data_IF_494627206863
#
_entry.id   IF_494627206863
#
_cell.length_a   1.000
_cell.length_b   1.000
_cell.length_c   1.000
_cell.angle_alpha   90.00
_cell.angle_beta   90.00
_cell.angle_gamma   90.00
#
_symmetry.space_group_name_H-M   'P 1'
#
loop_
_entity.id
_entity.type
_entity.pdbx_description
1 polymer ?
#
# COMPACT_ATOMS: atom_id res chain seq x y z
N UNK A 1 38.90 49.30 -0.34
CA UNK A 1 37.92 48.78 -1.27
C UNK A 1 37.48 46.97 -1.54
N UNK A 2 36.49 46.41 -0.95
CA UNK A 2 36.09 45.11 -0.74
C UNK A 2 34.85 45.04 -1.78
N UNK A 3 35.95 43.73 -2.45
CA UNK A 3 35.37 43.20 -4.26
C UNK A 3 34.01 42.26 -3.86
N UNK A 4 32.38 42.98 -4.23
CA UNK A 4 31.46 42.17 -4.05
C UNK A 4 31.67 40.57 -4.63
N UNK A 5 30.64 39.67 -4.00
CA UNK A 5 30.62 38.63 -4.50
C UNK A 5 29.73 38.33 -5.98
N UNK A 6 29.87 38.04 -7.27
CA UNK A 6 29.28 37.02 -8.29
C UNK A 6 27.99 36.67 -7.87
N UNK A 7 26.71 36.74 -8.34
CA UNK A 7 25.80 35.90 -8.17
C UNK A 7 25.32 35.24 -8.80
N UNK A 8 25.70 33.43 -9.02
CA UNK A 8 25.83 32.70 -10.05
C UNK A 8 24.45 32.30 -10.17
N UNK A 9 23.56 32.70 -11.22
CA UNK A 9 22.29 32.79 -11.95
C UNK A 9 22.33 30.56 -11.67
N UNK A 10 21.38 30.34 -11.11
CA UNK A 10 20.88 28.85 -11.10
C UNK A 10 19.97 28.85 -12.61
N UNK A 11 20.61 27.79 -13.84
CA UNK A 11 20.13 27.46 -14.69
C UNK A 11 19.08 26.67 -14.25
N UNK A 12 17.77 27.09 -15.85
CA UNK A 12 16.24 26.31 -15.51
C UNK A 12 16.50 24.94 -15.65
N UNK A 13 16.12 24.45 -14.92
CA UNK A 13 15.88 23.09 -15.06
C UNK A 13 14.93 22.76 -16.50
N UNK A 14 14.82 21.68 -17.51
CA UNK A 14 14.59 21.00 -18.40
C UNK A 14 12.98 20.49 -17.85
N UNK A 15 12.17 21.17 -17.59
CA UNK A 15 11.24 20.06 -17.53
C UNK A 15 10.39 19.38 -18.69
N UNK A 16 10.17 17.81 -18.78
CA UNK A 16 11.00 17.03 -19.25
C UNK A 16 9.02 16.94 -19.92
N UNK A 17 8.88 16.17 -20.87
CA UNK A 17 7.51 15.68 -21.90
C UNK A 17 6.90 15.26 -20.84
N UNK A 18 7.68 14.70 -19.69
CA UNK A 18 6.52 13.72 -19.10
C UNK A 18 5.65 14.53 -18.08
N UNK A 19 6.22 15.67 -17.32
CA UNK A 19 5.99 16.73 -16.58
C UNK A 19 4.93 17.44 -16.97
N UNK A 20 4.79 17.25 -18.77
CA UNK A 20 3.51 18.20 -18.54
C UNK A 20 2.55 16.98 -19.02
N UNK A 21 2.47 16.07 -18.93
CA UNK A 21 1.53 14.77 -19.20
C UNK A 21 0.22 14.63 -18.36
N UNK A 22 -0.87 14.92 -18.45
CA UNK A 22 -2.13 14.06 -17.45
C UNK A 22 -1.72 12.98 -16.78
N UNK A 23 -2.44 12.90 -16.16
CA UNK A 23 -1.80 11.89 -15.01
C UNK A 23 -3.19 10.97 -14.95
N UNK A 24 -4.18 10.83 -16.38
CA UNK A 24 -4.95 10.13 -16.38
C UNK A 24 -4.08 9.27 -18.00
N UNK A 25 -3.59 10.32 -18.94
CA UNK A 25 -3.04 10.00 -20.01
C UNK A 25 -1.48 8.71 -19.57
N UNK A 26 -0.65 9.57 -18.78
CA UNK A 26 0.32 8.50 -18.05
C UNK A 26 -0.08 7.28 -17.27
N UNK A 27 -1.42 7.14 -16.82
CA UNK A 27 -1.69 6.05 -16.06
C UNK A 27 -2.13 5.49 -17.84
N UNK A 28 -3.03 5.44 -18.60
CA UNK A 28 -3.28 4.50 -18.99
C UNK A 28 -2.37 4.30 -20.13
N UNK A 29 -1.06 4.57 -19.99
CA UNK A 29 0.30 4.25 -20.65
C UNK A 29 0.61 2.77 -20.21
N UNK A 30 0.25 2.29 -18.66
CA UNK A 30 0.57 1.40 -17.96
C UNK A 30 -0.72 0.51 -18.02
N UNK A 31 -1.40 0.39 -18.83
CA UNK A 31 -3.19 0.15 -18.78
C UNK A 31 -3.83 0.13 -17.28
N UNK A 32 -3.52 1.44 -16.54
CA UNK A 32 -4.49 1.52 -15.28
C UNK A 32 -5.41 2.57 -15.84
N UNK A 33 -6.82 2.39 -15.64
CA UNK A 33 -7.67 3.21 -16.15
C UNK A 33 -8.51 3.55 -14.25
N UNK A 34 -8.72 4.42 -14.48
CA UNK A 34 -9.96 4.70 -13.42
C UNK A 34 -11.22 5.48 -13.47
N UNK A 35 -12.10 5.62 -13.09
CA UNK A 35 -13.34 6.54 -13.40
C UNK A 35 -13.31 5.97 -15.08
N UNK A 36 -13.59 5.26 -15.63
CA UNK A 36 -14.09 5.02 -17.04
C UNK A 36 -15.68 4.04 -17.39
N UNK A 37 -16.37 4.06 -15.42
CA UNK A 37 -17.57 2.90 -15.34
C UNK A 37 -17.27 1.82 -16.45
N UNK A 38 -16.13 1.28 -15.74
CA UNK A 38 -16.02 -0.27 -16.25
C UNK A 38 -17.06 -1.01 -15.91
N UNK A 39 -17.28 -1.98 -16.58
CA UNK A 39 -18.54 -2.80 -15.80
C UNK A 39 -17.60 -3.63 -14.54
N UNK A 40 -18.05 -3.26 -13.45
CA UNK A 40 -17.41 -4.60 -12.36
C UNK A 40 -17.78 -5.57 -12.49
N UNK A 41 -17.31 -6.98 -12.66
CA UNK A 41 -16.95 -8.23 -12.55
C UNK A 41 -18.42 -8.82 -11.69
N UNK A 42 -19.24 -9.54 -12.04
CA UNK A 42 -20.15 -10.19 -11.32
C UNK A 42 -19.55 -10.69 -10.02
N UNK A 43 -18.76 -11.42 -9.86
CA UNK A 43 -18.01 -11.80 -9.12
C UNK A 43 -17.73 -10.85 -7.47
N UNK A 44 -17.14 -9.48 -7.88
CA UNK A 44 -17.15 -8.55 -7.15
C UNK A 44 -17.96 -7.80 -7.21
N UNK A 45 -19.02 -7.68 -7.83
CA UNK A 45 -20.34 -6.81 -7.09
C UNK A 45 -20.83 -7.79 -6.29
N UNK A 46 -20.69 -9.45 -6.24
CA UNK A 46 -21.42 -9.65 -4.83
C UNK A 46 -20.57 -9.48 -3.91
N UNK A 47 -19.23 -9.83 -4.05
CA UNK A 47 -18.20 -9.45 -2.61
C UNK A 47 -18.59 -8.07 -2.23
N UNK A 48 -18.49 -7.06 -3.13
CA UNK A 48 -19.07 -5.49 -2.45
C UNK A 48 -20.52 -5.43 -2.10
N UNK A 49 -21.08 -5.92 -2.80
CA UNK A 49 -22.52 -6.25 -2.61
C UNK A 49 -22.58 -6.68 -0.84
N UNK A 50 -21.72 -8.01 -0.49
CA UNK A 50 -21.13 -8.63 1.07
C UNK A 50 -20.68 -7.23 1.93
N UNK A 51 -20.01 -6.52 1.42
CA UNK A 51 -19.34 -5.80 2.00
C UNK A 51 -20.17 -4.61 2.42
N UNK A 52 -21.19 -4.29 1.52
CA UNK A 52 -22.19 -3.08 2.06
C UNK A 52 -23.17 -3.67 3.16
N UNK A 53 -23.31 -4.97 3.34
CA UNK A 53 -24.39 -5.23 4.24
C UNK A 53 -24.18 -4.74 5.81
N UNK A 54 -24.91 -4.42 5.67
CA UNK A 54 -25.76 -4.04 7.37
C UNK A 54 -25.29 -3.89 8.49
N UNK A 55 -24.46 -3.57 9.40
CA UNK A 55 -23.94 -3.99 10.91
C UNK A 55 -24.93 -3.77 12.12
N UNK A 56 -25.17 -4.48 12.54
CA UNK A 56 -26.08 -3.84 14.07
C UNK A 56 -25.10 -3.36 14.70
N UNK A 57 -23.86 -3.36 15.28
CA UNK A 57 -23.18 -2.42 15.94
C UNK A 57 -23.58 -0.74 15.86
N UNK A 58 -23.79 0.26 16.60
CA UNK A 58 -23.62 1.62 16.42
C UNK A 58 -21.90 1.50 15.72
N UNK A 59 -21.78 2.77 15.11
CA UNK A 59 -20.06 3.19 14.88
C UNK A 59 -20.19 4.84 16.06
N UNK A 60 -19.73 4.46 16.97
CA UNK A 60 -19.79 5.40 17.90
C UNK A 60 -18.39 6.77 17.50
N UNK A 61 -17.77 6.43 16.61
CA UNK A 61 -16.90 7.25 15.73
C UNK A 61 -17.55 8.13 14.63
N UNK A 62 -19.02 8.01 14.14
CA UNK A 62 -19.63 8.46 13.01
C UNK A 62 -19.96 9.74 13.65
N UNK A 63 -20.13 10.24 14.63
CA UNK A 63 -20.31 11.33 15.56
C UNK A 63 -18.79 12.08 15.69
N UNK A 64 -18.07 11.35 16.30
CA UNK A 64 -17.00 12.15 16.51
C UNK A 64 -16.35 12.59 15.18
N UNK A 65 -16.18 11.83 14.13
CA UNK A 65 -16.21 12.35 12.60
C UNK A 65 -16.96 13.37 12.20
N UNK A 66 -17.88 13.66 12.63
CA UNK A 66 -18.88 14.55 12.08
C UNK A 66 -18.66 15.89 12.67
N UNK A 67 -18.09 15.81 14.34
CA UNK A 67 -17.73 17.15 14.70
C UNK A 67 -16.24 17.57 14.68
N UNK A 68 -15.72 16.74 14.57
CA UNK A 68 -13.87 17.12 14.04
C UNK A 68 -13.42 16.75 12.34
N UNK A 69 -14.12 16.91 11.49
CA UNK A 69 -14.03 16.86 9.85
C UNK A 69 -14.12 18.41 9.73
N UNK A 70 -15.08 19.39 10.13
CA UNK A 70 -14.87 21.04 10.06
C UNK A 70 -13.33 21.06 10.77
N UNK A 71 -13.09 20.65 11.60
CA UNK A 71 -11.95 20.98 12.53
C UNK A 71 -10.65 20.69 11.48
N UNK A 72 -10.23 19.34 10.72
CA UNK A 72 -9.64 18.91 10.09
C UNK A 72 -9.49 19.78 8.78
N UNK A 73 -10.26 19.87 7.69
CA UNK A 73 -10.67 21.04 6.69
C UNK A 73 -9.92 21.95 6.88
N UNK A 74 -9.75 22.41 8.10
CA UNK A 74 -8.90 24.06 8.31
C UNK A 74 -7.68 23.84 8.54
N UNK A 75 -7.10 22.69 8.44
CA UNK A 75 -5.73 22.16 8.65
C UNK A 75 -4.80 22.08 7.16
N UNK A 76 -3.37 21.62 7.71
CA UNK A 76 -2.78 20.81 6.97
C UNK A 76 -2.67 19.74 6.66
N UNK A 77 -2.55 19.00 5.71
CA UNK A 77 -2.54 17.32 5.66
C UNK A 77 -2.64 16.49 6.18
N UNK A 78 -1.16 16.99 6.89
CA UNK A 78 -1.13 16.04 7.79
C UNK A 78 -1.68 15.98 9.38
N UNK A 79 -1.80 17.41 9.91
CA UNK A 79 -2.79 17.68 11.09
C UNK A 79 -4.44 17.01 10.61
N UNK A 80 -4.78 17.65 9.75
CA UNK A 80 -6.27 16.92 8.77
C UNK A 80 -6.02 15.08 9.17
N UNK A 81 -5.07 14.66 9.09
CA UNK A 81 -5.00 13.17 8.81
C UNK A 81 -4.98 12.99 10.24
N UNK A 82 -3.97 13.43 11.58
CA UNK A 82 -3.63 13.34 12.80
C UNK A 82 -4.93 13.49 13.56
N UNK A 83 -5.78 14.36 12.94
CA UNK A 83 -7.45 14.39 13.74
C UNK A 83 -8.11 13.50 13.05
N UNK A 84 -8.46 12.49 11.68
CA UNK A 84 -9.16 12.07 11.25
C UNK A 84 -8.94 10.30 11.40
N UNK A 85 -7.41 10.38 11.25
CA UNK A 85 -6.98 9.06 10.82
C UNK A 85 -7.65 7.68 11.84
N UNK A 86 -7.57 7.96 12.92
CA UNK A 86 -7.62 6.71 14.49
C UNK A 86 -9.45 6.76 14.13
N UNK A 87 -10.18 7.64 14.00
CA UNK A 87 -11.69 7.28 13.80
C UNK A 87 -12.31 7.01 12.83
N UNK A 88 -11.89 7.78 11.47
CA UNK A 88 -12.19 7.36 10.10
C UNK A 88 -11.95 6.07 8.99
N UNK A 89 -10.67 5.24 9.77
CA UNK A 89 -10.19 4.25 9.19
C UNK A 89 -10.22 3.51 10.25
N UNK A 90 -9.42 2.43 10.02
CA UNK A 90 -9.00 1.36 10.73
C UNK A 90 -7.91 1.64 11.76
N UNK A 91 -8.41 1.15 13.50
CA UNK A 91 -7.26 0.81 14.44
C UNK A 91 -6.38 0.22 14.56
N UNK A 92 -5.17 0.10 13.83
CA UNK A 92 -3.99 -1.13 14.26
C UNK A 92 -3.88 -1.68 15.65
N UNK A 93 -3.16 -2.78 15.53
CA UNK A 93 -3.16 -3.64 16.63
C UNK A 93 -1.98 -3.01 17.72
N UNK A 94 -1.41 -2.33 17.22
CA UNK A 94 -0.35 -1.70 18.07
C UNK A 94 -0.34 -0.26 18.58
N UNK A 95 -1.68 -0.02 18.12
CA UNK A 95 -2.23 1.01 18.83
C UNK A 95 -3.76 0.40 19.78
N UNK A 96 -3.75 -0.52 20.37
CA UNK A 96 -4.91 -1.14 20.64
C UNK A 96 -5.78 -1.07 19.92
N UNK A 97 -5.70 -1.65 18.63
CA UNK A 97 -6.90 -1.46 17.76
C UNK A 97 -7.34 -2.60 17.54
N UNK A 98 -7.62 -3.45 16.01
CA UNK A 98 -7.95 -4.54 15.43
C UNK A 98 -6.72 -5.55 15.89
N UNK A 99 -6.97 -6.99 16.35
CA UNK A 99 -5.77 -8.01 16.41
C UNK A 99 -5.02 -8.23 14.95
N UNK A 100 -3.92 -8.81 14.76
CA UNK A 100 -3.31 -9.01 13.79
C UNK A 100 -3.34 -7.75 12.35
N UNK A 101 -3.69 -6.59 12.48
CA UNK A 101 -4.01 -5.58 11.90
C UNK A 101 -2.79 -4.75 12.02
N UNK A 102 -2.27 -4.42 11.40
CA UNK A 102 -0.84 -2.95 11.36
C UNK A 102 -1.42 -1.92 10.08
N UNK A 103 -0.56 -0.99 10.53
CA UNK A 103 -0.74 0.36 9.67
C UNK A 103 0.72 0.95 9.23
N UNK A 104 1.21 1.05 8.31
CA UNK A 104 2.04 1.51 7.42
C UNK A 104 1.91 3.06 7.45
N UNK A 105 2.71 4.04 7.63
CA UNK A 105 1.95 5.75 7.12
C UNK A 105 3.01 5.43 5.68
N UNK A 106 3.08 5.97 4.99
CA UNK A 106 3.97 6.12 3.35
C UNK A 106 4.97 5.16 3.35
N UNK A 107 3.99 3.91 3.15
CA UNK A 107 5.14 2.87 3.07
C UNK A 107 5.68 3.18 1.24
N UNK A 108 6.69 3.23 1.10
CA UNK A 108 7.24 2.46 -0.58
C UNK A 108 6.60 1.10 -0.48
N UNK A 109 5.67 1.05 -1.81
CA UNK A 109 5.32 -0.29 -2.23
C UNK A 109 6.94 -0.78 -3.32
N UNK A 110 7.14 -1.85 -3.71
CA UNK A 110 7.99 -2.11 -4.74
C UNK A 110 7.58 -2.31 -6.04
N UNK A 111 8.22 -0.96 -6.50
CA UNK A 111 8.27 -0.97 -7.99
C UNK A 111 8.53 -1.60 -8.69
N UNK A 112 8.70 -3.06 -8.69
CA UNK A 112 8.80 -4.58 -9.37
C UNK A 112 7.66 -5.07 -9.45
N UNK A 113 6.43 -4.21 -8.70
CA UNK A 113 4.94 -4.79 -8.95
C UNK A 113 4.33 -3.77 -9.96
N UNK A 114 4.73 -2.98 -10.25
CA UNK A 114 3.87 -2.16 -10.87
C UNK A 114 3.71 -2.56 -12.38
N UNK A 115 2.49 -2.35 -13.01
CA UNK A 115 1.81 -2.62 -14.37
C UNK A 115 2.96 -2.07 -15.34
N UNK A 116 3.07 -3.16 -16.19
CA UNK A 116 4.25 -2.70 -17.43
C UNK A 116 3.87 -1.81 -18.13
N UNK A 117 4.73 -1.10 -18.65
CA UNK A 117 4.27 0.00 -19.63
C UNK A 117 3.20 -0.92 -21.38
N UNK A 118 2.47 -0.31 -22.04
CA UNK A 118 2.07 -1.15 -22.85
C UNK A 118 2.44 -0.71 -24.31
N UNK A 119 3.57 0.46 -24.54
CA UNK A 119 4.10 1.23 -25.83
C UNK A 119 5.69 1.15 -25.34
N UNK A 120 6.18 1.33 -26.41
CA UNK A 120 7.71 1.92 -26.34
C UNK A 120 8.09 3.17 -25.76
N UNK A 121 6.66 4.21 -26.17
CA UNK A 121 6.58 5.45 -25.61
C UNK A 121 6.68 5.56 -24.04
N UNK A 122 6.13 4.50 -23.76
CA UNK A 122 5.61 4.77 -22.11
C UNK A 122 6.91 3.42 -21.80
N UNK A 123 7.97 2.47 -22.19
CA UNK A 123 9.46 2.30 -21.61
C UNK A 123 10.26 3.55 -21.56
N UNK A 124 10.15 4.49 -22.26
CA UNK A 124 10.82 5.98 -21.80
C UNK A 124 10.19 6.73 -20.43
N UNK A 125 8.97 6.60 -19.89
CA UNK A 125 8.33 7.00 -18.99
C UNK A 125 8.42 6.25 -17.96
N UNK A 126 8.55 7.04 -16.63
CA UNK A 126 8.51 5.92 -15.48
C UNK A 126 7.64 6.46 -14.58
N UNK A 127 6.68 5.41 -14.04
CA UNK A 127 5.05 5.71 -13.06
C UNK A 127 6.38 5.56 -11.99
N UNK A 128 6.04 7.18 -11.04
CA UNK A 128 6.45 7.60 -9.54
C UNK A 128 6.33 5.92 -8.78
N UNK A 129 7.04 5.80 -7.89
CA UNK A 129 6.85 4.22 -7.03
C UNK A 129 5.52 4.78 -6.01
N UNK A 130 5.24 3.64 -5.85
CA UNK A 130 3.93 3.85 -5.37
C UNK A 130 4.00 4.10 -3.50
N UNK A 131 3.10 4.92 -3.34
CA UNK A 131 3.45 5.07 -1.94
C UNK A 131 1.66 5.22 -1.62
N UNK A 132 0.99 5.10 -0.81
CA UNK A 132 -0.42 5.51 -0.10
C UNK A 132 0.28 6.14 1.41
N UNK A 133 -0.83 7.03 1.92
CA UNK A 133 -0.33 8.08 2.99
C UNK A 133 -0.93 6.91 3.92
N UNK A 134 -1.44 5.92 3.73
CA UNK A 134 -1.99 4.63 4.80
C UNK A 134 -1.55 3.63 4.17
N UNK A 135 -1.48 2.73 4.68
CA UNK A 135 -1.36 1.25 4.40
C UNK A 135 -2.18 0.00 5.30
N UNK A 136 -3.24 -0.72 5.08
CA UNK A 136 -3.46 -1.44 6.17
C UNK A 136 -2.92 -2.61 5.53
N UNK A 137 -2.85 -3.89 6.43
CA UNK A 137 -2.28 -5.09 6.16
C UNK A 137 -1.97 -5.97 7.56
N UNK A 138 -1.44 -7.27 7.01
CA UNK A 138 -0.99 -8.21 8.27
C UNK A 138 0.29 -8.21 9.21
N UNK A 139 0.28 -7.76 10.52
CA UNK A 139 1.16 -7.54 11.46
C UNK A 139 2.07 -8.21 11.94
N UNK A 140 3.37 -8.39 11.29
CA UNK A 140 4.56 -8.76 11.54
C UNK A 140 4.95 -9.05 12.46
N UNK A 141 5.61 -10.38 13.04
CA UNK A 141 5.75 -10.66 14.24
C UNK A 141 7.51 -10.11 14.86
N UNK A 142 8.40 -9.31 13.85
CA UNK A 142 8.80 -8.17 14.58
C UNK A 142 8.70 -6.88 15.00
N UNK A 143 6.61 -6.29 14.52
CA UNK A 143 6.36 -5.78 15.45
C UNK A 143 5.40 -6.08 16.40
N UNK A 144 5.07 -7.40 16.13
CA UNK A 144 3.47 -7.99 17.34
C UNK A 144 5.00 -8.34 18.57
N UNK A 145 5.83 -8.71 18.49
CA UNK A 145 6.66 -9.11 19.75
C UNK A 145 7.21 -8.32 20.37
N UNK A 146 7.45 -7.11 20.01
CA UNK A 146 7.84 -5.83 21.05
C UNK A 146 6.61 -5.49 22.01
N UNK A 147 5.03 -5.53 21.21
CA UNK A 147 4.26 -4.87 21.70
C UNK A 147 3.11 -5.97 22.65
N UNK A 148 4.12 -7.40 22.53
CA UNK A 148 3.57 -8.62 23.40
C UNK A 148 2.05 -9.15 22.72
N UNK A 149 2.08 -8.42 21.37
CA UNK A 149 0.75 -9.11 20.43
C UNK A 149 0.96 -10.05 19.85
N UNK A 150 -0.42 -11.05 19.36
CA UNK A 150 0.03 -11.86 18.36
C UNK A 150 -0.06 -11.44 16.55
N UNK A 151 0.97 -12.17 16.01
CA UNK A 151 1.18 -12.00 14.62
C UNK A 151 0.01 -12.92 14.05
N UNK A 152 -0.32 -12.81 12.96
CA UNK A 152 -1.36 -13.87 12.03
C UNK A 152 -0.07 -14.81 11.53
N UNK A 153 0.68 -14.63 10.95
CA UNK A 153 1.50 -15.50 10.73
C UNK A 153 2.59 -16.27 11.25
N UNK A 154 3.20 -17.82 11.18
CA UNK A 154 3.70 -18.32 12.06
C UNK A 154 5.49 -17.84 11.41
N UNK A 155 6.61 -18.08 11.94
CA UNK A 155 8.00 -17.48 11.92
C UNK A 155 8.46 -18.51 10.06
N UNK A 156 7.77 -19.47 10.04
CA UNK A 156 7.97 -20.10 9.07
C UNK A 156 7.26 -19.57 7.48
N UNK A 157 5.66 -19.20 7.78
CA UNK A 157 5.06 -18.64 6.61
C UNK A 157 5.74 -17.54 6.66
N UNK A 158 5.94 -16.56 7.65
CA UNK A 158 7.18 -15.32 7.53
C UNK A 158 7.96 -15.48 6.64
N UNK A 159 9.11 -16.38 7.09
CA UNK A 159 10.35 -16.66 6.20
C UNK A 159 9.72 -16.41 4.82
N UNK A 160 8.76 -17.33 4.35
CA UNK A 160 8.47 -17.57 2.87
C UNK A 160 8.13 -16.26 2.24
N UNK A 161 6.95 -15.74 3.10
CA UNK A 161 6.48 -14.33 2.87
C UNK A 161 7.57 -12.91 2.27
N UNK A 162 8.74 -13.25 2.91
CA UNK A 162 9.84 -12.14 3.51
C UNK A 162 10.65 -12.33 2.03
N UNK A 163 10.53 -13.35 1.01
CA UNK A 163 11.10 -14.01 -0.03
C UNK A 163 10.07 -12.92 -1.23
N UNK A 164 9.08 -12.60 -1.52
CA UNK A 164 7.83 -11.55 -2.25
C UNK A 164 7.63 -10.63 -1.51
N UNK A 165 8.63 -9.57 -0.95
CA UNK A 165 7.94 -8.57 -0.41
C UNK A 165 7.92 -7.69 -1.60
N UNK A 166 6.17 -6.84 -0.81
CA UNK A 166 5.63 -5.73 -1.24
C UNK A 166 6.11 -4.31 -0.72
N UNK A 167 5.88 -4.74 0.40
CA UNK A 167 6.90 -3.69 1.78
C UNK A 167 7.10 -4.74 3.08
N UNK A 168 8.37 -3.70 3.56
CA UNK A 168 8.80 -4.54 4.74
C UNK A 168 7.93 -4.32 6.03
N UNK A 169 6.97 -3.18 5.56
CA UNK A 169 6.01 -2.62 6.96
C UNK A 169 5.21 -3.62 7.57
N UNK A 170 4.79 -4.31 6.11
CA UNK A 170 3.36 -5.28 6.67
C UNK A 170 3.38 -6.14 6.09
N UNK A 171 2.42 -7.25 5.68
CA UNK A 171 2.16 -8.08 4.63
C UNK A 171 0.72 -8.33 4.32
N UNK A 172 0.64 -8.13 3.06
CA UNK A 172 -0.29 -8.76 2.56
C UNK A 172 -1.06 -7.20 2.82
N UNK A 173 -1.42 -6.16 1.89
CA UNK A 173 -2.23 -4.85 2.47
C UNK A 173 -3.62 -5.44 1.67
N UNK A 174 -5.01 -4.79 2.44
CA UNK A 174 -6.36 -4.98 2.18
C UNK A 174 -6.98 -3.68 2.16
N UNK A 175 -6.34 -2.82 2.39
CA UNK A 175 -6.62 -1.14 2.41
C UNK A 175 -5.46 -0.32 2.56
N UNK A 176 -5.96 0.37 1.59
CA UNK A 176 -5.06 1.49 1.05
C UNK A 176 -5.66 2.92 1.60
N UNK A 177 -5.03 4.28 2.07
CA UNK A 177 -5.77 5.32 1.59
C UNK A 177 -5.11 6.61 1.42
N UNK A 178 -5.43 7.34 0.75
CA UNK A 178 -4.64 8.81 0.41
C UNK A 178 -5.63 10.02 0.58
N UNK A 179 -4.67 10.65 1.56
CA UNK A 179 -5.20 11.99 1.69
C UNK A 179 -4.87 13.44 1.60
N UNK A 180 -5.70 14.39 1.26
CA UNK A 180 -5.49 15.90 0.57
C UNK A 180 -6.21 16.09 1.19
N UNK A 181 -5.49 17.66 1.71
CA UNK A 181 -6.62 19.07 2.07
C UNK A 181 -6.52 20.08 1.24
N UNK A 182 -7.70 20.70 1.60
CA UNK A 182 -8.27 21.48 0.90
C UNK A 182 -7.79 23.15 0.80
N UNK A 183 -7.01 23.02 2.11
CA UNK A 183 -6.12 24.23 2.54
C UNK A 183 -5.08 24.43 1.93
N UNK A 184 -4.55 23.68 1.23
CA UNK A 184 -3.50 23.81 -0.17
C UNK A 184 -4.10 23.66 -1.68
N UNK A 185 -5.32 23.63 -1.57
CA UNK A 185 -6.08 23.13 -2.78
C UNK A 185 -5.98 22.08 -3.76
N UNK A 186 -5.74 20.96 -2.29
CA UNK A 186 -5.60 19.44 -2.93
C UNK A 186 -6.67 18.89 -2.70
N UNK A 187 -7.59 18.29 -3.38
CA UNK A 187 -8.58 17.58 -3.55
C UNK A 187 -8.28 15.83 -4.22
N UNK A 188 -9.83 15.43 -4.11
CA UNK A 188 -9.20 14.02 -4.93
C UNK A 188 -8.98 14.34 -6.50
N UNK A 189 -9.03 14.92 -6.84
CA UNK A 189 -8.12 14.86 -8.51
C UNK A 189 -6.86 14.65 -8.56
N UNK A 190 -6.51 14.97 -7.07
CA UNK A 190 -4.74 14.41 -7.22
C UNK A 190 -4.85 13.34 -5.94
N UNK A 191 -5.81 13.09 -5.90
CA UNK A 191 -5.63 11.31 -4.86
C UNK A 191 -6.17 9.84 -5.57
N UNK A 192 -7.36 10.27 -6.62
CA UNK A 192 -7.16 9.22 -7.27
C UNK A 192 -6.04 8.97 -8.09
N UNK A 193 -5.70 9.35 -9.01
CA UNK A 193 -4.55 8.90 -9.57
C UNK A 193 -3.91 8.09 -8.69
N UNK A 194 -3.18 9.02 -7.57
CA UNK A 194 -2.12 8.07 -6.56
C UNK A 194 -2.69 7.08 -6.33
N UNK A 195 -3.81 6.75 -5.77
CA UNK A 195 -4.63 5.53 -5.53
C UNK A 195 -5.19 4.52 -6.02
N UNK A 196 -4.76 4.62 -7.76
CA UNK A 196 -4.95 4.09 -9.16
C UNK A 196 -3.92 3.18 -9.16
N UNK A 197 -2.69 4.29 -9.29
CA UNK A 197 -1.34 2.79 -8.74
C UNK A 197 -0.34 2.68 -7.85
N UNK A 198 -1.20 3.17 -7.14
CA UNK A 198 -1.09 2.19 -5.82
C UNK A 198 -1.81 0.68 -5.25
N UNK A 199 -3.12 0.60 -5.96
CA UNK A 199 -3.21 0.07 -5.65
C UNK A 199 -3.32 -1.10 -7.18
N UNK A 200 -3.43 -0.68 -7.97
CA UNK A 200 -2.74 -1.67 -9.33
C UNK A 200 -1.53 -2.41 -9.15
N UNK A 201 -0.61 -1.46 -8.12
CA UNK A 201 0.11 -2.30 -7.76
C UNK A 201 0.66 -3.24 -6.69
N UNK A 202 -0.26 -3.22 -5.66
CA UNK A 202 -1.20 -4.21 -4.61
C UNK A 202 -1.83 -5.46 -5.50
N UNK A 203 -2.85 -5.13 -6.87
CA UNK A 203 -4.08 -6.03 -7.24
C UNK A 203 -2.31 -6.85 -7.96
N UNK A 204 -1.48 -6.35 -8.87
CA UNK A 204 -0.36 -7.09 -9.25
C UNK A 204 0.37 -7.99 -8.53
N UNK A 205 0.58 -7.73 -7.25
CA UNK A 205 1.44 -8.19 -6.06
C UNK A 205 0.30 -9.95 -6.09
N UNK A 206 -0.53 -9.67 -5.70
CA UNK A 206 -1.12 -10.41 -5.42
C UNK A 206 -1.97 -11.75 -6.75
N UNK A 207 -1.80 -11.06 -7.49
CA UNK A 207 -1.67 -11.96 -8.83
C UNK A 207 -0.98 -12.47 -8.67
N UNK A 208 0.38 -12.15 -8.90
CA UNK A 208 1.63 -12.55 -8.75
C UNK A 208 1.53 -13.98 -7.65
N UNK A 209 1.44 -13.84 -6.59
CA UNK A 209 1.15 -14.59 -5.54
C UNK A 209 0.65 -15.85 -5.98
N UNK A 210 -0.83 -15.86 -6.35
CA UNK A 210 -2.29 -16.99 -6.77
C UNK A 210 -1.78 -17.32 -7.50
N UNK A 211 -1.16 -16.55 -8.75
CA UNK A 211 -0.87 -17.48 -9.62
C UNK A 211 0.64 -18.36 -9.83
N UNK A 212 1.70 -17.96 -9.01
CA UNK A 212 2.56 -18.56 -8.86
C UNK A 212 2.22 -19.93 -7.84
N UNK A 213 1.12 -19.37 -6.65
CA UNK A 213 0.69 -20.73 -6.19
C UNK A 213 -0.42 -22.38 -6.68
N UNK A 214 -0.90 -21.73 -7.90
CA UNK A 214 -1.73 -22.37 -8.44
C UNK A 214 -0.88 -22.12 -9.82
N UNK A 215 -0.19 -22.80 -11.09
CA UNK A 215 -0.02 -22.39 -12.27
C UNK A 215 -0.90 -22.81 -13.01
N UNK A 216 -1.74 -23.86 -13.09
CA UNK A 216 -2.87 -24.16 -13.98
C UNK A 216 -3.85 -23.86 -13.79
N UNK A 217 -4.15 -22.49 -12.33
CA UNK A 217 -5.88 -21.79 -12.13
C UNK A 217 -5.66 -20.69 -11.93
N UNK A 218 -6.04 -19.74 -12.80
CA UNK A 218 -6.07 -18.06 -13.07
C UNK A 218 -6.69 -17.65 -10.97
N UNK A 219 -5.79 -17.12 -11.10
CA UNK A 219 -6.63 -16.43 -9.50
C UNK A 219 -7.86 -15.54 -9.37
N UNK A 220 -8.70 -15.57 -8.32
CA UNK A 220 -10.13 -15.19 -9.07
C UNK A 220 -9.88 -14.15 -8.09
N UNK A 221 -10.56 -12.92 -8.81
CA UNK A 221 -10.92 -11.70 -8.51
C UNK A 221 -10.88 -11.47 -7.19
N UNK A 222 -11.64 -11.78 -6.33
CA UNK A 222 -12.23 -11.88 -4.50
C UNK A 222 -10.75 -11.71 -4.08
N UNK A 223 -9.31 -12.99 -4.75
CA UNK A 223 -8.58 -13.44 -4.07
C UNK A 223 -7.68 -12.14 -3.84
N UNK A 224 -7.05 -11.05 -5.65
CA UNK A 224 -6.62 -10.45 -5.93
C UNK A 224 -6.38 -9.17 -6.05
N UNK A 225 -8.18 -8.70 -5.61
CA UNK A 225 -8.97 -7.77 -5.44
C UNK A 225 -7.94 -6.68 -4.20
N UNK A 226 -7.71 -5.35 -4.63
CA UNK A 226 -7.84 -4.66 -3.32
C UNK A 226 -8.77 -3.73 -3.38
N UNK A 227 -9.03 -2.71 -1.91
CA UNK A 227 -9.75 -1.67 -2.17
C UNK A 227 -8.66 -0.10 -1.43
N UNK A 228 -9.13 0.52 -1.84
CA UNK A 228 -8.85 2.00 -1.07
C UNK A 228 -9.48 3.16 -0.73
N UNK A 229 -9.35 4.20 -0.29
CA UNK A 229 -9.48 5.17 0.11
C UNK A 229 -8.88 6.39 -0.54
N UNK A 230 -10.38 7.16 -0.80
CA UNK A 230 -9.81 8.76 -0.77
C UNK A 230 -10.02 9.75 -0.52
N UNK A 231 -9.54 10.56 0.71
CA UNK A 231 -10.28 12.10 1.19
C UNK A 231 -9.41 13.07 0.99
N UNK A 232 -10.59 13.72 0.78
CA UNK A 232 -9.77 15.26 0.89
C UNK A 232 -10.33 16.26 2.12
N UNK A 233 -10.61 15.52 3.11
CA UNK A 233 -10.97 15.66 4.82
C UNK A 233 -12.44 16.60 4.54
N UNK A 234 -13.02 16.49 3.14
CA UNK A 234 -14.58 17.03 3.20
C UNK A 234 -15.40 15.94 3.30
N UNK A 235 -14.68 14.83 2.24
CA UNK A 235 -15.60 13.83 1.89
C UNK A 235 -14.71 12.64 1.59
N UNK A 236 -14.62 11.09 1.64
CA UNK A 236 -14.57 10.29 1.43
C UNK A 236 -15.08 9.27 0.69
N UNK A 237 -14.03 8.59 -0.56
CA UNK A 237 -14.53 7.92 -1.55
C UNK A 237 -13.44 6.92 -1.22
N UNK A 238 -14.54 5.13 -1.40
CA UNK A 238 -14.48 3.97 -0.51
C UNK A 238 -14.06 3.56 -2.84
N UNK A 239 -13.39 3.05 -3.15
CA UNK A 239 -12.73 2.40 -4.10
C UNK A 239 -12.21 0.88 -4.57
N UNK A 240 -12.58 -0.03 -5.62
CA UNK A 240 -12.19 -1.41 -5.86
C UNK A 240 -11.22 -1.36 -6.73
N UNK A 241 -10.43 -2.02 -6.53
CA UNK A 241 -9.23 -2.36 -7.95
C UNK A 241 -8.99 -3.62 -8.13
N UNK A 242 -9.00 -3.96 -9.57
CA UNK A 242 -8.95 -5.37 -10.48
C UNK A 242 -8.16 -5.38 -11.29
N UNK A 243 -7.87 -6.78 -11.78
CA UNK A 243 -6.91 -7.05 -12.59
C UNK A 243 -8.13 -7.79 -13.83
N UNK A 244 -8.04 -7.57 -14.80
CA UNK A 244 -8.66 -8.43 -16.21
C UNK A 244 -7.29 -8.37 -16.95
N UNK A 245 -7.68 -9.66 -17.57
CA UNK A 245 -6.99 -10.17 -19.09
C UNK A 245 -7.72 -11.08 -20.29
N UNK A 246 -8.09 -10.49 -21.14
CA UNK A 246 -8.51 -10.13 -22.28
C UNK A 246 -8.26 -11.54 -22.53
N UNK A 247 -9.16 -11.97 -23.68
CA UNK A 247 -8.78 -12.99 -24.50
C UNK A 247 -7.51 -12.72 -25.45
N UNK A 248 -6.94 -12.07 -25.72
CA UNK A 248 -5.51 -11.83 -26.60
C UNK A 248 -4.50 -11.83 -25.31
N UNK A 249 -4.61 -11.96 -24.33
CA UNK A 249 -3.51 -12.15 -22.91
C UNK A 249 -3.04 -10.68 -22.61
N UNK A 250 -3.83 -9.29 -23.08
CA UNK A 250 -3.67 -8.20 -22.95
C UNK A 250 -4.30 -7.96 -21.20
N UNK A 251 -3.47 -6.99 -19.92
CA UNK A 251 -3.65 -7.15 -18.89
C UNK A 251 -4.16 -5.40 -18.68
N UNK A 252 -5.29 -5.55 -18.32
CA UNK A 252 -5.36 -4.41 -17.48
C UNK A 252 -6.02 -3.95 -16.15
N UNK A 253 -5.57 -3.15 -15.56
CA UNK A 253 -5.99 -2.71 -14.21
C UNK A 253 -6.90 -1.20 -14.32
N UNK A 254 -8.07 -1.89 -13.35
CA UNK A 254 -9.68 -0.89 -13.35
C UNK A 254 -9.67 -0.54 -11.68
N UNK A 255 -10.08 0.65 -11.49
CA UNK A 255 -10.36 1.20 -10.47
C UNK A 255 -11.69 1.96 -10.35
N UNK A 256 -12.91 1.79 -9.69
CA UNK A 256 -14.20 2.09 -9.65
C UNK A 256 -14.40 2.35 -8.37
N UNK A 257 -15.75 3.74 -8.61
CA UNK A 257 -16.36 3.50 -7.06
C UNK A 257 -17.24 2.89 -6.59
N UNK A 258 -16.93 2.69 -5.20
CA UNK A 258 -17.89 1.65 -4.28
C UNK A 258 -18.83 2.12 -3.37
N UNK A 259 -17.76 3.54 -2.88
CA UNK A 259 -18.71 4.26 -2.23
C UNK A 259 -18.26 5.91 -1.84
N UNK A 260 -19.41 6.57 -1.20
CA UNK A 260 -18.77 7.90 -1.26
C UNK A 260 -20.10 8.36 -0.27
N UNK A 261 -19.08 8.82 0.77
CA UNK A 261 -19.71 10.37 2.02
C UNK A 261 -18.76 10.83 2.32
N UNK A 262 -19.82 12.26 2.64
CA UNK A 262 -19.83 13.07 3.03
C UNK A 262 -19.08 13.06 4.72
N UNK A 263 -17.69 13.50 4.90
CA UNK A 263 -17.80 13.39 6.62
C UNK A 263 -18.26 14.17 7.80
N UNK A 264 -18.76 15.66 7.29
CA UNK A 264 -19.42 15.55 8.16
C UNK A 264 -21.20 15.70 8.10
N UNK A 265 -21.59 14.43 7.43
CA UNK A 265 -23.03 13.67 7.66
C UNK A 265 -22.79 12.31 8.25
N UNK A 266 -23.05 12.29 9.57
CA UNK A 266 -23.30 11.57 10.28
C UNK A 266 -23.72 9.99 9.46
N UNK A 267 -24.47 9.64 8.85
CA UNK A 267 -24.90 9.15 8.08
C UNK A 267 -24.16 8.40 7.34
N UNK A 268 -23.54 9.25 6.48
CA UNK A 268 -22.57 8.55 5.39
C UNK A 268 -21.48 7.96 5.81
N UNK A 269 -21.21 8.52 7.24
CA UNK A 269 -19.92 7.81 7.78
C UNK A 269 -20.41 6.66 8.46
N UNK A 270 -21.46 6.65 8.74
CA UNK A 270 -21.91 5.18 9.55
C UNK A 270 -22.09 4.32 8.37
N UNK A 271 -22.28 4.25 7.22
CA UNK A 271 -22.32 3.59 6.00
C UNK A 271 -21.14 3.22 5.63
N UNK A 272 -19.96 4.20 5.43
CA UNK A 272 -18.99 3.91 4.85
C UNK A 272 -17.98 2.95 6.08
N UNK A 273 -18.57 3.02 7.16
CA UNK A 273 -17.68 2.34 8.35
C UNK A 273 -17.96 1.19 7.99
N UNK A 274 -19.67 0.90 7.86
CA UNK A 274 -20.09 -0.85 8.05
C UNK A 274 -19.34 -1.36 6.95
N UNK A 275 -18.99 -0.84 5.48
CA UNK A 275 -18.22 -0.89 4.25
C UNK A 275 -16.28 -1.61 4.70
N UNK A 276 -16.09 -0.68 5.55
CA UNK A 276 -14.64 -0.88 6.05
C UNK A 276 -14.44 -1.63 7.35
N UNK A 277 -15.40 -2.18 8.03
CA UNK A 277 -15.72 -3.18 9.21
C UNK A 277 -16.03 -4.22 8.37
N UNK A 278 -17.42 -4.54 7.60
CA UNK A 278 -16.89 -5.72 6.77
C UNK A 278 -15.60 -6.32 6.06
N UNK A 279 -14.80 -5.33 5.40
CA UNK A 279 -14.00 -5.79 4.71
C UNK A 279 -12.62 -6.09 5.91
N UNK A 280 -12.77 -5.26 7.18
CA UNK A 280 -11.70 -5.95 7.81
C UNK A 280 -12.26 -7.51 8.43
N UNK A 281 -13.20 -8.02 8.78
CA UNK A 281 -13.71 -8.83 8.61
C UNK A 281 -13.55 -9.59 7.59
N UNK A 282 -13.82 -9.93 6.58
CA UNK A 282 -12.97 -10.57 5.17
C UNK A 282 -11.70 -10.44 5.35
N UNK A 283 -10.89 -9.71 5.79
CA UNK A 283 -9.67 -9.86 5.64
C UNK A 283 -8.93 -10.59 6.78
N UNK A 284 -9.55 -10.61 7.77
CA UNK A 284 -8.90 -11.34 9.08
C UNK A 284 -9.76 -13.03 8.74
N UNK A 285 -11.02 -13.29 7.90
CA UNK A 285 -11.68 -14.38 7.77
C UNK A 285 -10.55 -15.09 6.19
N UNK A 286 -12.04 -15.03 5.50
CA UNK A 286 -11.34 -16.32 4.31
C UNK A 286 -9.80 -15.36 3.63
N UNK A 287 -9.51 -14.35 3.88
CA UNK A 287 -8.16 -13.73 2.84
C UNK A 287 -7.59 -14.25 3.73
N UNK A 288 -7.53 -14.22 5.01
CA UNK A 288 -6.04 -14.62 5.56
C UNK A 288 -6.22 -15.93 5.49
N UNK A 289 -6.84 -16.93 5.71
CA UNK A 289 -6.93 -17.95 5.59
C UNK A 289 -6.85 -18.31 4.43
N UNK A 290 -7.09 -18.00 3.07
CA UNK A 290 -6.86 -18.12 1.84
C UNK A 290 -5.02 -18.05 1.48
N UNK A 291 -4.65 -17.23 1.94
CA UNK A 291 -3.41 -16.85 1.85
C UNK A 291 -2.62 -17.68 2.44
N UNK A 292 -2.61 -18.20 3.67
CA UNK A 292 -2.02 -19.01 4.90
C UNK A 292 -2.20 -20.59 3.65
N UNK A 293 -3.20 -20.87 3.38
CA UNK A 293 -3.65 -21.85 2.52
C UNK A 293 -2.34 -22.11 1.19
N UNK A 294 -2.35 -20.88 0.49
CA UNK A 294 -1.38 -21.03 -0.48
C UNK A 294 -0.03 -21.24 -0.50
N UNK A 295 0.28 -20.43 0.78
CA UNK A 295 2.23 -20.16 0.78
C UNK A 295 2.61 -21.43 0.81
N UNK A 296 1.89 -22.63 1.52
CA UNK A 296 3.03 -24.00 0.89
C UNK A 296 3.50 -24.12 -0.57
N UNK A 297 2.24 -24.03 -1.51
CA UNK A 297 2.47 -24.17 -2.56
C UNK A 297 3.26 -22.98 -3.22
N UNK A 298 3.16 -21.92 -3.04
CA UNK A 298 3.81 -20.73 -3.44
C UNK A 298 4.85 -20.81 -3.16
N UNK A 299 5.38 -21.45 -1.85
CA UNK A 299 6.87 -21.76 -2.17
C UNK A 299 7.00 -22.77 -2.74
N UNK A 300 6.73 -23.78 -2.70
CA UNK A 300 7.23 -24.77 -3.87
C UNK A 300 7.51 -24.60 -5.21
N UNK A 301 6.62 -23.59 -5.53
CA UNK A 301 7.01 -23.56 -6.94
C UNK A 301 7.65 -21.99 -6.95
N UNK A 302 7.57 -21.21 -6.61
CA UNK A 302 8.58 -20.05 -5.91
C UNK A 302 10.39 -20.43 -5.99
N UNK A 303 10.51 -21.19 -5.21
CA UNK A 303 11.83 -21.62 -4.51
C UNK A 303 12.34 -22.90 -5.69
N UNK A 304 11.92 -23.49 -6.55
CA UNK A 304 11.55 -24.18 -8.15
C UNK A 304 12.72 -22.83 -8.99
N UNK A 305 14.47 -23.16 -9.05
CA UNK A 305 14.69 -22.93 -10.50
C UNK A 305 14.15 -23.32 -11.45
N UNK A 306 13.40 -22.52 -12.09
CA UNK A 306 12.89 -23.39 -13.83
C UNK A 306 13.60 -24.28 -14.49
N UNK A 307 13.53 -25.70 -15.09
CA UNK A 307 14.44 -25.82 -15.67
C UNK A 307 15.25 -24.94 -16.75
N UNK A 308 16.43 -25.47 -16.07
CA UNK A 308 17.94 -24.67 -16.88
C UNK A 308 17.55 -25.40 -18.48
N UNK A 309 17.08 -24.44 -19.08
CA UNK A 309 16.84 -25.15 -20.60
C UNK A 309 18.67 -24.99 -20.81
N UNK A 310 18.97 -26.10 -21.22
CA UNK A 310 20.40 -26.85 -21.32
C UNK A 310 20.52 -26.03 -22.91
N UNK A 311 20.30 -24.76 -23.09
CA UNK A 311 20.49 -24.66 -24.77
C UNK A 311 21.47 -25.14 -25.59
N UNK A 312 21.26 -26.14 -26.22
CA UNK A 312 22.01 -26.82 -26.85
C UNK A 312 23.01 -25.90 -27.95
N UNK A 313 24.05 -25.32 -27.00
CA UNK A 313 25.01 -24.28 -27.52
C UNK A 313 25.59 -25.12 -29.13
N UNK A 314 24.86 -25.08 -30.56
CA UNK A 314 25.59 -24.25 -31.32
C UNK A 314 26.56 -23.16 -31.14
N UNK A 315 27.54 -23.39 -31.15
CA UNK A 315 28.94 -22.06 -31.27
C UNK A 315 28.74 -21.36 -32.41
N UNK A 316 28.25 -20.24 -32.19
CA UNK A 316 29.18 -19.15 -32.97
C UNK A 316 29.36 -17.56 -31.71
N UNK A 317 30.89 -17.42 -32.18
CA UNK A 317 31.09 -16.64 -31.17
C UNK A 317 31.16 -15.14 -31.40
N UNK A 318 30.77 -14.23 -30.65
CA UNK A 318 31.11 -13.18 -29.70
C UNK A 318 30.72 -12.47 -29.55
N UNK A 319 31.03 -12.34 -27.85
CA UNK A 319 30.55 -11.38 -26.98
C UNK A 319 29.95 -10.18 -27.28
N UNK A 320 29.50 -9.50 -25.83
CA UNK A 320 29.67 -9.69 -24.52
C UNK A 320 28.18 -9.17 -23.93
N UNK A 321 28.08 -10.08 -22.98
CA UNK A 321 26.85 -10.19 -21.96
C UNK A 321 26.77 -8.76 -20.54
N UNK A 322 25.85 -8.98 -19.98
CA UNK A 322 25.78 -7.65 -19.10
C UNK A 322 24.61 -8.21 -18.61
N UNK A 323 24.17 -9.42 -17.74
CA UNK A 323 22.96 -9.48 -17.11
C UNK A 323 23.43 -9.37 -15.20
N UNK A 324 22.82 -9.16 -14.33
CA UNK A 324 22.90 -8.79 -13.17
C UNK A 324 22.67 -9.93 -12.66
N UNK A 325 23.63 -10.70 -11.79
CA UNK A 325 23.32 -12.13 -11.07
C UNK A 325 22.86 -11.76 -9.36
N UNK A 326 21.68 -12.09 -8.75
CA UNK A 326 21.51 -12.13 -7.54
C UNK A 326 22.69 -12.66 -6.92
N UNK A 327 23.82 -11.69 -5.94
CA UNK A 327 24.82 -12.04 -5.01
C UNK A 327 23.99 -12.15 -3.72
N UNK A 328 24.33 -13.53 -2.89
CA UNK A 328 23.53 -13.82 -1.20
C UNK A 328 25.06 -13.07 -0.60
N UNK A 329 24.66 -12.50 0.24
CA UNK A 329 25.82 -12.10 1.25
C UNK A 329 26.28 -13.13 1.96
N UNK A 330 27.64 -13.10 2.34
CA UNK A 330 28.59 -14.13 3.38
C UNK A 330 28.42 -13.20 4.46
N UNK A 331 28.68 -13.87 5.42
CA UNK A 331 29.09 -13.29 6.97
C UNK A 331 30.30 -13.23 7.24
N UNK A 332 30.63 -11.78 7.10
CA UNK A 332 32.05 -10.80 7.90
C UNK A 332 31.81 -11.18 9.40
N UNK A 333 32.53 -11.95 9.85
CA UNK A 333 33.04 -11.93 11.22
C UNK A 333 33.74 -10.42 11.47
N UNK A 334 33.56 -9.76 12.64
CA UNK A 334 33.79 -8.79 13.01
C UNK A 334 33.99 -8.49 14.38
N UNK A 335 34.96 -8.49 15.08
CA UNK A 335 35.35 -8.67 16.98
C UNK A 335 34.59 -7.42 17.24
N UNK A 336 33.41 -6.82 18.13
CA UNK A 336 33.78 -5.78 19.10
C UNK A 336 34.63 -5.43 20.32
N UNK A 337 34.86 -4.59 20.77
CA UNK A 337 35.67 -4.21 21.50
C UNK A 337 34.40 -3.09 22.64
N UNK A 338 34.41 -3.18 23.62
CA UNK A 338 33.00 -2.97 24.16
C UNK A 338 33.72 -1.39 24.93
N UNK A 339 32.76 0.20 23.97
CA UNK A 339 32.95 1.20 24.55
C UNK A 339 32.22 1.68 26.05
N UNK A 340 33.10 2.25 26.83
CA UNK A 340 32.57 2.09 28.54
C UNK A 340 31.55 3.22 28.44
N UNK A 341 30.12 3.37 29.28
CA UNK A 341 29.62 4.20 29.75
C UNK A 341 29.74 4.95 30.44
N UNK A 342 29.73 6.51 30.16
CA UNK A 342 29.77 7.33 31.60
C UNK A 342 28.28 7.76 31.37
N UNK A 343 27.85 7.93 33.00
CA UNK A 343 27.16 8.02 33.31
C UNK A 343 26.95 9.75 33.87
N UNK A 344 26.40 10.01 33.44
CA UNK A 344 25.49 11.48 34.28
C UNK A 344 24.33 11.71 34.35
N UNK A 345 23.08 12.06 35.49
CA UNK A 345 23.34 12.71 36.63
C UNK A 345 22.22 12.78 37.49
N UNK A 346 21.56 12.47 38.20
CA UNK A 346 20.78 13.73 38.71
C UNK A 346 20.82 13.49 40.33
N UNK A 347 20.40 14.69 40.73
CA UNK A 347 20.48 15.02 42.19
C UNK A 347 19.46 15.41 42.64
N UNK A 348 18.90 14.46 44.08
CA UNK A 348 17.30 14.62 44.49
C UNK A 348 17.60 15.61 45.66
N UNK A 349 17.08 16.92 45.51
CA UNK A 349 16.33 17.44 46.69
C UNK A 349 14.99 17.84 46.78
N UNK A 350 14.72 17.31 48.05
CA UNK A 350 13.22 17.60 48.42
C UNK A 350 13.22 19.08 49.14
N UNK A 351 12.05 19.93 49.09
CA UNK A 351 11.98 20.31 50.31
C UNK A 351 11.01 19.85 51.47
N UNK A 352 11.24 19.98 52.57
CA UNK A 352 9.88 19.80 53.61
C UNK A 352 9.12 21.36 53.61
N UNK A 353 7.71 20.84 54.35
CA UNK A 353 6.91 21.71 54.97
C UNK A 353 7.25 23.24 54.88
N UNK A 354 6.59 24.23 55.18
CA UNK A 354 5.81 25.34 56.16
C UNK A 354 4.16 25.25 55.85
N UNK A 355 3.31 25.21 57.23
CA UNK A 355 2.54 25.57 57.66
C UNK A 355 1.19 24.84 57.47
#
# INVERSE_FOLDING_TARGET
>A
MPSSPSRKSRSPEKSTTADKMDAKDKLQLFSIFYEERATIPSILEQHISNLRKPRQASSPNAKQIQETAPVARLRSEQDGIDILEEVLLLRPATKGGIPCVERAAKPNLSAHFLPPATSFVAESLRLETPQPDHCFGYLPSKKARPARLKAPFTIEEENIINRFTLTTELYFPFLTAQWKSPAKGQTHHQAIPQGARDGSTIVNYLHQFYATARPTQAPSLVETCHFSATTDMRSIILWVHWREQDEDGNVSYHMEQVESGMLDKERDIKEIRAILRNLQDHALGDRLQGIKEMLPAFWEHFAKPGPVQTATVVSSSSGIDNIPMLHRPTPSSGTLEPVRKRRREEDKRIPEDEQ
#
